data_IF_249943912108
#
_entry.id   IF_249943912108
#
_cell.length_a   1.000
_cell.length_b   1.000
_cell.length_c   1.000
_cell.angle_alpha   90.00
_cell.angle_beta   90.00
_cell.angle_gamma   90.00
#
_symmetry.space_group_name_H-M   'P 1'
#
loop_
_entity.id
_entity.type
_entity.pdbx_description
1 polymer ?
#
# COMPACT_ATOMS: atom_id res chain seq x y z
N UNK A 1 -2.28 16.85 29.24
CA UNK A 1 -3.07 17.66 28.08
C UNK A 1 -3.36 17.17 27.60
N UNK A 2 -4.55 16.69 27.22
CA UNK A 2 -5.58 15.97 25.98
C UNK A 2 -5.57 15.78 24.44
N UNK A 3 -4.30 15.01 24.45
CA UNK A 3 -3.81 14.62 22.98
C UNK A 3 -5.10 14.13 22.51
N UNK A 4 -6.07 15.08 21.63
CA UNK A 4 -7.20 14.69 20.79
C UNK A 4 -6.65 14.09 19.60
N UNK A 5 -6.55 12.94 19.62
CA UNK A 5 -6.45 11.92 18.38
C UNK A 5 -7.83 12.26 17.77
N UNK A 6 -8.01 13.10 15.97
CA UNK A 6 -8.93 13.13 15.94
C UNK A 6 -8.83 11.65 15.05
N UNK A 7 -10.08 10.60 15.82
CA UNK A 7 -10.57 9.50 15.02
C UNK A 7 -10.34 9.69 13.45
N UNK A 8 -9.64 8.79 13.21
CA UNK A 8 -9.15 8.31 11.72
C UNK A 8 -10.86 7.59 11.13
N UNK A 9 -11.17 8.25 10.17
CA UNK A 9 -12.64 7.21 10.11
C UNK A 9 -12.59 5.56 9.42
N UNK A 10 -13.25 5.07 10.25
CA UNK A 10 -13.17 3.74 10.05
C UNK A 10 -13.40 3.65 8.82
N UNK A 11 -12.78 2.70 7.47
CA UNK A 11 -12.73 2.18 6.40
C UNK A 11 -13.89 2.41 5.71
N UNK A 12 -14.18 4.13 5.19
CA UNK A 12 -14.72 4.16 4.84
C UNK A 12 -15.06 3.87 3.08
N UNK A 13 -15.67 3.21 2.75
CA UNK A 13 -15.15 2.67 1.32
C UNK A 13 -16.03 4.22 0.96
N UNK A 14 -15.47 5.48 0.74
CA UNK A 14 -15.42 6.53 -0.26
C UNK A 14 -15.43 6.97 -1.87
N UNK A 15 -16.69 6.77 -1.88
CA UNK A 15 -17.12 7.24 -3.10
C UNK A 15 -15.77 8.32 -3.99
N UNK A 16 -14.75 7.73 -4.48
CA UNK A 16 -13.78 8.82 -5.33
C UNK A 16 -12.00 8.08 -5.91
N UNK A 17 -12.06 6.76 -5.02
CA UNK A 17 -11.37 6.15 -6.03
C UNK A 17 -11.92 4.75 -6.86
N UNK A 18 -11.18 4.48 -7.97
CA UNK A 18 -11.55 3.60 -8.96
C UNK A 18 -11.67 2.32 -7.97
N UNK A 19 -12.96 1.32 -7.61
CA UNK A 19 -12.62 0.71 -7.00
C UNK A 19 -11.56 -0.58 -7.49
N UNK A 20 -11.16 -0.94 -6.32
CA UNK A 20 -10.41 -1.99 -6.68
C UNK A 20 -10.58 -3.10 -7.89
N UNK A 21 -12.08 -3.42 -7.78
CA UNK A 21 -12.65 -4.43 -9.05
C UNK A 21 -12.45 -3.47 -10.83
N UNK A 22 -12.64 -2.07 -10.45
CA UNK A 22 -12.29 -1.22 -11.81
C UNK A 22 -11.13 -1.83 -12.40
N UNK A 23 -9.86 -1.40 -11.20
CA UNK A 23 -8.35 -1.70 -11.80
C UNK A 23 -8.42 -2.81 -12.37
N UNK A 24 -8.73 -3.96 -11.57
CA UNK A 24 -8.69 -5.70 -11.82
C UNK A 24 -9.60 -5.55 -13.11
N UNK A 25 -10.23 -5.29 -13.25
CA UNK A 25 -11.07 -5.67 -14.48
C UNK A 25 -10.40 -5.07 -16.00
N UNK A 26 -9.59 -4.06 -15.65
CA UNK A 26 -8.69 -3.23 -16.66
C UNK A 26 -7.55 -3.62 -17.22
N UNK A 27 -7.01 -3.96 -15.86
CA UNK A 27 -5.29 -4.56 -15.85
C UNK A 27 -5.83 -6.01 -17.01
N UNK A 28 -6.88 -7.00 -16.24
CA UNK A 28 -7.42 -8.48 -16.84
C UNK A 28 -7.97 -7.97 -18.22
N UNK A 29 -8.52 -7.26 -18.71
CA UNK A 29 -8.60 -6.86 -20.65
C UNK A 29 -7.75 -6.37 -21.14
N UNK A 30 -6.41 -5.13 -20.61
CA UNK A 30 -5.57 -5.42 -21.42
C UNK A 30 -4.39 -7.04 -21.35
N UNK A 31 -4.25 -7.32 -20.03
CA UNK A 31 -3.43 -9.15 -20.39
C UNK A 31 -4.32 -9.26 -21.06
N UNK A 32 -5.35 -9.95 -21.21
CA UNK A 32 -6.00 -10.64 -22.63
C UNK A 32 -6.18 -10.34 -23.51
N UNK A 33 -6.14 -8.79 -24.23
CA UNK A 33 -5.49 -8.57 -25.33
C UNK A 33 -3.99 -8.67 -25.45
N UNK A 34 -3.46 -8.29 -24.43
CA UNK A 34 -2.03 -8.17 -25.08
C UNK A 34 -1.50 -9.67 -25.48
N UNK A 35 -2.07 -11.03 -24.41
CA UNK A 35 -2.43 -12.38 -24.98
C UNK A 35 -2.14 -12.41 -26.57
N UNK A 36 -3.15 -12.10 -26.73
CA UNK A 36 -3.98 -12.27 -28.49
C UNK A 36 -3.51 -11.57 -29.21
N UNK A 37 -2.22 -9.97 -28.70
CA UNK A 37 -1.26 -9.62 -29.79
C UNK A 37 -2.14 -8.92 -30.52
N UNK A 38 -3.13 -8.15 -29.75
CA UNK A 38 -4.10 -7.31 -30.23
C UNK A 38 -3.65 -5.59 -30.08
N UNK A 39 -4.06 -4.80 -30.61
CA UNK A 39 -3.84 -3.14 -30.10
C UNK A 39 -5.05 -3.11 -29.51
N UNK A 40 -4.80 -1.62 -28.46
CA UNK A 40 -6.13 -1.31 -28.61
C UNK A 40 -6.78 -0.52 -29.22
N UNK A 41 -6.06 -0.33 -30.58
CA UNK A 41 -7.36 -0.27 -31.86
C UNK A 41 -7.77 -1.28 -32.47
N UNK A 42 -7.14 -2.01 -32.86
CA UNK A 42 -8.04 -3.74 -32.97
C UNK A 42 -9.00 -3.98 -32.41
N UNK A 43 -8.92 -4.00 -30.61
CA UNK A 43 -9.82 -4.29 -29.85
C UNK A 43 -11.17 -3.39 -30.30
N UNK A 44 -10.88 -2.34 -29.95
CA UNK A 44 -12.10 -1.45 -30.16
C UNK A 44 -12.76 -1.20 -31.47
N UNK A 45 -12.07 -2.06 -32.66
CA UNK A 45 -12.35 -2.36 -33.74
C UNK A 45 -13.73 -3.02 -33.73
N UNK A 46 -13.49 -4.44 -33.38
CA UNK A 46 -13.48 -5.94 -32.96
C UNK A 46 -14.85 -5.22 -32.24
N UNK A 47 -14.97 -4.31 -31.29
CA UNK A 47 -16.14 -4.33 -30.31
C UNK A 47 -16.66 -3.07 -30.66
N UNK A 48 -16.41 -2.36 -31.74
CA UNK A 48 -17.14 -1.27 -32.13
C UNK A 48 -17.30 0.09 -31.34
N UNK A 49 -16.39 0.68 -30.37
CA UNK A 49 -15.68 1.56 -29.43
C UNK A 49 -15.00 1.95 -30.17
N UNK A 50 -14.31 3.49 -29.10
CA UNK A 50 -13.06 3.90 -29.61
C UNK A 50 -12.03 3.53 -28.92
N UNK A 51 -10.84 3.70 -29.35
CA UNK A 51 -9.57 2.98 -29.25
C UNK A 51 -9.27 3.79 -27.16
N UNK A 52 -9.69 5.48 -27.68
CA UNK A 52 -9.64 6.16 -26.08
C UNK A 52 -10.69 5.69 -25.45
N UNK A 53 -12.09 5.09 -25.71
CA UNK A 53 -12.60 4.08 -24.15
C UNK A 53 -11.81 2.74 -24.18
N UNK A 54 -11.59 1.95 -24.99
CA UNK A 54 -10.77 1.54 -24.52
C UNK A 54 -9.10 1.33 -23.32
N UNK A 55 -8.90 2.71 -23.99
CA UNK A 55 -7.57 2.89 -23.45
C UNK A 55 -7.72 3.55 -21.52
N UNK A 56 -8.96 4.25 -21.77
CA UNK A 56 -9.53 4.58 -20.26
C UNK A 56 -10.26 3.36 -19.32
N UNK A 57 -10.70 2.40 -20.26
CA UNK A 57 -11.18 1.24 -19.44
C UNK A 57 -9.65 0.28 -18.85
N UNK A 58 -8.40 0.30 -19.61
CA UNK A 58 -7.42 -0.72 -19.21
C UNK A 58 -6.36 0.12 -18.36
N UNK A 59 -6.47 1.99 -18.26
CA UNK A 59 -5.88 2.22 -17.11
C UNK A 59 -6.82 2.35 -15.81
N UNK A 60 -8.14 1.95 -15.55
CA UNK A 60 -8.69 1.95 -14.78
C UNK A 60 -9.58 2.98 -14.34
N UNK A 61 -9.46 4.30 -15.37
CA UNK A 61 -9.81 5.64 -15.19
C UNK A 61 -11.39 5.64 -16.12
N UNK A 62 -11.84 4.54 -16.40
CA UNK A 62 -13.24 4.36 -16.45
C UNK A 62 -13.79 3.09 -16.44
N UNK A 63 -14.84 2.72 -15.55
CA UNK A 63 -15.55 1.78 -14.98
C UNK A 63 -16.46 1.24 -16.41
N UNK A 64 -15.97 -0.04 -17.09
CA UNK A 64 -17.38 -0.02 -18.01
C UNK A 64 -18.60 -0.90 -17.47
N UNK A 65 -19.77 -0.30 -18.32
CA UNK A 65 -20.76 -1.23 -17.93
C UNK A 65 -20.69 -2.97 -18.23
N UNK A 66 -20.82 -3.56 -17.16
CA UNK A 66 -21.07 -4.89 -17.15
C UNK A 66 -21.16 -5.62 -19.30
N UNK A 67 -22.46 -5.01 -19.83
CA UNK A 67 -22.70 -5.53 -21.41
C UNK A 67 -20.88 -5.40 -22.01
N UNK A 68 -20.67 -3.92 -21.80
CA UNK A 68 -19.00 -3.45 -22.37
C UNK A 68 -18.56 -4.09 -22.19
N UNK A 69 -18.03 -4.89 -20.90
CA UNK A 69 -17.07 -5.71 -20.56
C UNK A 69 -17.50 -6.74 -20.88
N UNK A 70 -18.74 -7.78 -21.20
CA UNK A 70 -18.52 -9.05 -21.98
C UNK A 70 -18.44 -9.00 -23.41
N UNK A 71 -18.88 -7.59 -23.69
CA UNK A 71 -18.70 -7.44 -25.19
C UNK A 71 -16.96 -7.87 -25.73
N UNK A 72 -16.26 -6.86 -24.93
CA UNK A 72 -14.48 -6.99 -25.14
C UNK A 72 -13.75 -8.28 -24.80
N UNK A 73 -15.04 -8.76 -23.68
CA UNK A 73 -14.06 -10.19 -23.86
C UNK A 73 -14.24 -11.33 -24.58
N UNK A 74 -15.76 -11.09 -25.16
CA UNK A 74 -16.08 -11.75 -26.50
C UNK A 74 -15.69 -11.88 -27.46
N UNK A 75 -14.87 -10.62 -27.83
CA UNK A 75 -14.41 -10.45 -28.90
C UNK A 75 -12.64 -10.84 -28.81
N UNK A 76 -12.19 -11.49 -27.70
CA UNK A 76 -11.18 -12.19 -27.10
C UNK A 76 -11.40 -13.53 -27.34
N UNK A 77 -12.41 -14.06 -27.40
CA UNK A 77 -13.16 -15.61 -27.04
C UNK A 77 -13.13 -15.72 -25.42
N UNK A 78 -13.73 -15.00 -25.00
CA UNK A 78 -13.62 -15.38 -23.38
C UNK A 78 -14.75 -14.77 -23.13
N UNK A 79 -15.21 -15.91 -21.75
CA UNK A 79 -16.76 -14.92 -20.69
C UNK A 79 -15.97 -14.59 -19.73
N UNK A 80 -16.93 -13.82 -19.21
CA UNK A 80 -16.58 -13.18 -17.67
C UNK A 80 -17.36 -14.27 -16.44
N UNK A 81 -16.60 -14.62 -15.62
CA UNK A 81 -16.87 -15.30 -14.59
C UNK A 81 -17.13 -14.67 -13.30
N UNK A 82 -18.19 -14.38 -12.51
CA UNK A 82 -17.83 -13.69 -11.17
C UNK A 82 -17.82 -15.16 -10.06
N UNK A 83 -16.68 -14.65 -9.23
CA UNK A 83 -16.60 -15.31 -8.19
C UNK A 83 -16.56 -14.84 -6.57
N UNK A 84 -17.54 -15.20 -5.83
CA UNK A 84 -17.12 -14.54 -4.26
C UNK A 84 -16.12 -15.00 -3.45
N UNK A 85 -15.19 -14.34 -3.09
CA UNK A 85 -14.02 -14.89 -1.98
C UNK A 85 -14.62 -13.76 -0.50
N UNK A 86 -13.48 -14.51 0.39
CA UNK A 86 -13.61 -13.67 1.64
C UNK A 86 -12.93 -12.84 1.54
N UNK A 87 -13.42 -11.35 2.28
CA UNK A 87 -12.74 -9.71 2.05
C UNK A 87 -11.34 -10.16 2.52
N UNK A 88 -10.64 -10.00 2.08
CA UNK A 88 -8.63 -9.91 2.05
C UNK A 88 -8.02 -11.21 2.10
N UNK A 89 -8.90 -12.00 2.15
CA UNK A 89 -8.17 -13.66 0.91
C UNK A 89 -6.59 -14.16 0.41
N UNK A 90 -6.83 -12.68 -0.30
CA UNK A 90 -5.30 -12.32 -1.11
C UNK A 90 -4.04 -11.84 -0.01
N UNK A 91 -4.68 -11.22 0.93
CA UNK A 91 -3.77 -10.52 1.60
C UNK A 91 -3.42 -11.63 3.04
N UNK A 92 -4.51 -12.04 2.97
CA UNK A 92 -4.45 -13.44 4.30
C UNK A 92 -3.11 -14.22 3.45
N UNK A 93 -3.45 -14.74 2.53
CA UNK A 93 -2.13 -15.53 1.81
C UNK A 93 -0.96 -15.28 1.43
N UNK A 94 -0.70 -13.57 1.40
CA UNK A 94 0.49 -12.94 1.68
C UNK A 94 1.17 -12.80 3.38
N UNK A 95 -0.20 -13.05 3.78
CA UNK A 95 0.40 -12.64 5.44
C UNK A 95 0.62 -13.87 5.57
N UNK A 96 0.18 -15.43 5.23
CA UNK A 96 0.75 -16.70 5.32
C UNK A 96 2.04 -17.35 5.18
N UNK A 97 2.43 -16.83 3.53
CA UNK A 97 3.39 -16.74 3.05
C UNK A 97 4.31 -15.82 3.93
N UNK A 98 4.26 -15.19 4.18
CA UNK A 98 5.43 -13.81 5.39
C UNK A 98 5.17 -14.75 6.19
N UNK A 99 4.66 -15.58 6.58
CA UNK A 99 4.92 -16.26 8.25
C UNK A 99 5.52 -17.40 8.04
N UNK A 100 5.56 -18.03 6.75
CA UNK A 100 6.33 -19.33 6.06
C UNK A 100 8.13 -19.00 5.92
N UNK A 101 8.23 -17.51 5.79
CA UNK A 101 9.41 -17.30 5.42
C UNK A 101 10.44 -16.94 6.75
N UNK A 102 11.78 -17.37 6.75
CA UNK A 102 12.72 -16.42 6.97
C UNK A 102 12.70 -15.33 7.42
N UNK A 103 12.60 -14.84 8.91
CA UNK A 103 13.05 -12.86 9.16
C UNK A 103 13.95 -12.55 8.36
N UNK A 104 14.83 -13.02 8.21
CA UNK A 104 16.09 -12.59 7.97
C UNK A 104 16.14 -12.09 6.43
N UNK A 105 15.33 -13.07 5.55
CA UNK A 105 15.73 -13.38 4.24
C UNK A 105 14.12 -12.04 3.89
N UNK A 106 13.12 -11.82 4.86
CA UNK A 106 11.99 -11.05 4.72
C UNK A 106 12.43 -9.64 5.24
N UNK A 107 13.23 -9.47 5.82
CA UNK A 107 14.01 -8.06 6.12
C UNK A 107 14.69 -7.87 4.99
N UNK A 108 15.44 -8.58 4.55
CA UNK A 108 16.77 -8.06 3.61
C UNK A 108 15.99 -7.75 1.72
N UNK A 109 14.14 -8.63 1.85
CA UNK A 109 13.53 -8.30 0.76
C UNK A 109 12.50 -6.79 0.54
N UNK A 110 12.38 -6.31 1.86
CA UNK A 110 11.95 -4.55 2.29
C UNK A 110 13.27 -3.80 1.41
N UNK A 111 14.24 -3.97 1.73
CA UNK A 111 15.23 -3.57 0.88
C UNK A 111 15.71 -1.65 1.69
N UNK A 112 15.27 -2.50 2.99
CA UNK A 112 15.43 -0.70 3.56
C UNK A 112 17.06 0.13 3.98
N UNK A 113 18.15 -0.64 2.83
CA UNK A 113 18.96 0.06 2.97
C UNK A 113 19.08 1.43 1.61
N UNK A 114 18.21 0.79 0.73
CA UNK A 114 18.14 1.78 -0.36
C UNK A 114 17.77 2.98 0.12
N UNK A 115 16.64 2.98 1.25
CA UNK A 115 16.35 4.33 1.39
C UNK A 115 16.73 4.94 2.98
N UNK A 116 17.38 3.82 3.96
CA UNK A 116 17.84 4.67 5.21
C UNK A 116 19.34 5.42 4.64
N UNK A 117 19.96 4.35 3.95
CA UNK A 117 21.51 4.52 4.01
C UNK A 117 21.85 6.28 3.35
N UNK A 118 20.19 7.04 2.43
CA UNK A 118 20.28 7.94 1.69
C UNK A 118 19.32 9.03 2.57
N UNK A 119 18.82 8.62 4.04
CA UNK A 119 18.18 9.40 5.02
C UNK A 119 19.21 10.23 5.82
N UNK A 120 20.22 9.87 5.63
CA UNK A 120 21.20 10.21 6.27
C UNK A 120 21.28 10.24 7.77
N UNK A 121 21.50 11.96 8.44
CA UNK A 121 21.35 12.41 9.69
C UNK A 121 20.06 12.60 9.57
N UNK A 122 19.22 12.83 8.81
CA UNK A 122 17.70 13.13 9.11
C UNK A 122 17.24 12.24 10.48
N UNK A 123 16.55 12.75 11.85
CA UNK A 123 16.40 12.09 12.63
C UNK A 123 14.98 11.53 12.07
N UNK A 124 14.90 10.66 12.40
CA UNK A 124 13.85 9.65 12.12
C UNK A 124 13.43 8.31 13.20
N UNK A 125 12.64 7.41 13.16
CA UNK A 125 12.34 5.94 13.70
C UNK A 125 11.57 5.29 13.21
N UNK A 126 12.02 3.94 12.51
CA UNK A 126 11.08 3.41 11.65
C UNK A 126 9.71 2.97 12.35
N UNK A 127 8.57 3.32 11.68
CA UNK A 127 7.38 2.94 12.80
C UNK A 127 6.07 2.19 11.26
N UNK A 128 4.91 1.72 12.11
CA UNK A 128 4.22 1.23 11.80
C UNK A 128 4.39 -0.45 10.92
N UNK A 129 3.89 -0.57 9.90
CA UNK A 129 4.24 -2.28 9.57
C UNK A 129 5.75 -2.36 9.20
N UNK A 130 6.48 -1.16 8.92
CA UNK A 130 7.21 -1.32 8.75
C UNK A 130 8.55 -2.13 10.27
N UNK A 131 8.45 -0.91 10.99
CA UNK A 131 8.49 -1.30 12.54
C UNK A 131 8.05 -2.63 12.78
N UNK A 132 6.76 -3.42 12.77
CA UNK A 132 5.92 -4.03 13.05
C UNK A 132 6.92 -5.87 12.31
N UNK A 133 7.31 -5.47 10.84
CA UNK A 133 7.78 -6.45 9.94
C UNK A 133 9.11 -6.95 10.70
N UNK A 134 10.14 -5.83 11.29
CA UNK A 134 11.04 -5.74 11.78
C UNK A 134 11.34 -6.28 13.07
N UNK A 135 10.08 -6.46 13.47
CA UNK A 135 9.95 -7.17 15.27
C UNK A 135 9.26 -8.76 14.80
N UNK A 136 9.21 -8.71 13.76
CA UNK A 136 8.85 -10.53 13.31
C UNK A 136 7.70 -10.92 12.88
N UNK A 137 6.61 -9.47 12.93
CA UNK A 137 5.33 -9.84 12.75
C UNK A 137 5.12 -10.27 11.10
N UNK A 138 4.53 -11.23 10.92
CA UNK A 138 4.30 -11.20 9.46
C UNK A 138 3.59 -10.11 8.61
N UNK A 139 3.85 -9.03 8.00
CA UNK A 139 2.98 -7.67 8.05
C UNK A 139 3.35 -7.89 6.65
N UNK A 140 2.59 -7.56 5.48
CA UNK A 140 3.31 -6.74 4.12
C UNK A 140 3.33 -5.54 4.27
N UNK A 141 4.63 -4.59 3.90
CA UNK A 141 4.93 -3.65 3.75
C UNK A 141 5.10 -3.25 2.26
N UNK A 142 3.87 -2.21 2.06
CA UNK A 142 3.80 -1.79 0.56
C UNK A 142 4.38 -0.28 0.82
N UNK A 143 4.96 0.34 1.77
CA UNK A 143 5.52 1.58 1.84
C UNK A 143 6.57 1.60 3.01
N UNK A 144 7.92 2.36 2.97
CA UNK A 144 8.61 2.38 3.76
C UNK A 144 7.96 3.62 4.82
N UNK A 145 7.87 3.20 6.27
CA UNK A 145 7.16 3.69 7.39
C UNK A 145 8.25 4.26 8.54
N UNK A 146 8.22 5.51 8.34
CA UNK A 146 9.16 6.48 9.01
C UNK A 146 8.04 7.70 10.22
N UNK A 147 8.75 7.82 11.60
CA UNK A 147 8.07 8.99 12.61
C UNK A 147 9.28 10.00 12.37
N UNK A 148 8.61 11.84 11.82
CA UNK A 148 9.59 12.36 11.56
C UNK A 148 9.20 13.95 12.37
N UNK A 149 9.98 14.35 13.07
CA UNK A 149 9.45 15.33 13.94
C UNK A 149 9.07 16.84 12.95
N UNK A 150 8.11 17.56 13.58
CA UNK A 150 7.91 18.80 12.88
C UNK A 150 8.81 19.66 13.13
N UNK A 151 9.68 20.01 13.58
CA UNK A 151 10.99 20.92 13.81
C UNK A 151 12.16 20.45 12.92
N UNK A 152 11.91 18.76 12.06
CA UNK A 152 12.62 18.63 11.38
C UNK A 152 12.12 18.45 10.25
N UNK A 153 11.28 18.82 10.06
CA UNK A 153 10.62 19.15 8.24
C UNK A 153 11.11 19.28 7.61
N UNK A 154 11.66 20.78 7.84
CA UNK A 154 12.77 21.33 6.59
C UNK A 154 14.33 20.34 6.04
N UNK A 155 14.31 19.73 6.89
CA UNK A 155 15.35 18.50 6.35
C UNK A 155 15.06 17.35 5.76
N UNK A 156 13.66 17.29 6.22
CA UNK A 156 13.09 15.90 5.60
C UNK A 156 11.88 16.62 3.85
N UNK A 157 12.25 17.82 3.70
CA UNK A 157 11.70 18.75 2.82
C UNK A 157 13.12 18.72 1.90
N UNK A 158 13.90 18.97 2.04
CA UNK A 158 15.07 18.76 1.29
C UNK A 158 15.76 17.40 0.85
N UNK A 159 15.59 16.40 2.02
CA UNK A 159 16.08 14.62 1.61
C UNK A 159 15.09 14.66 0.22
N UNK A 160 13.27 14.59 0.98
CA UNK A 160 12.53 14.34 -0.57
C UNK A 160 12.41 15.25 -1.70
N UNK A 161 13.09 16.19 -2.10
CA UNK A 161 13.37 16.98 -3.30
C UNK A 161 15.03 16.48 -3.60
N UNK A 162 15.82 16.14 -2.70
CA UNK A 162 16.91 15.17 -3.48
C UNK A 162 16.44 13.57 -3.88
N UNK A 163 15.74 13.10 -3.17
CA UNK A 163 15.18 11.80 -3.87
C UNK A 163 13.92 12.36 -4.77
N UNK A 164 13.90 13.47 -5.27
CA UNK A 164 12.70 13.59 -6.63
C UNK A 164 11.43 12.73 -5.96
N UNK A 165 11.13 12.80 -4.84
CA UNK A 165 9.73 13.12 -4.43
C UNK A 165 8.98 13.20 -4.39
N UNK A 166 7.98 12.34 -5.10
CA UNK A 166 6.42 12.92 -5.52
C UNK A 166 5.77 12.92 -4.52
N UNK A 167 4.33 13.50 -3.86
CA UNK A 167 3.93 12.99 -2.67
C UNK A 167 2.58 12.76 -3.47
N UNK A 168 1.73 11.91 -2.80
CA UNK A 168 0.13 11.20 -2.72
C UNK A 168 -0.67 12.82 -3.24
N UNK A 169 -1.63 12.59 -4.15
CA UNK A 169 -2.61 13.60 -4.32
C UNK A 169 -4.10 12.51 -4.05
N UNK A 170 -4.54 12.61 -2.78
CA UNK A 170 -5.94 11.82 -2.76
C UNK A 170 -6.71 11.96 -3.38
N UNK A 171 -7.43 13.14 -4.13
CA UNK A 171 -8.28 13.21 -5.36
C UNK A 171 -8.22 12.63 -5.98
N UNK A 172 -6.72 12.25 -6.99
CA UNK A 172 -6.90 12.07 -8.10
C UNK A 172 -6.23 10.17 -8.09
N UNK A 173 -5.49 9.90 -6.82
CA UNK A 173 -5.27 8.46 -6.40
C UNK A 173 -3.97 8.22 -7.21
N UNK A 174 -2.81 9.40 -7.47
CA UNK A 174 -1.67 9.27 -7.77
C UNK A 174 -0.15 10.00 -7.58
N UNK A 175 0.89 9.76 -7.55
CA UNK A 175 1.65 10.36 -7.14
C UNK A 175 2.05 11.68 -7.68
N UNK A 176 1.99 12.87 -7.38
CA UNK A 176 2.65 14.43 -8.04
C UNK A 176 1.63 15.40 -8.21
N UNK A 177 2.17 16.26 -8.86
CA UNK A 177 0.83 17.60 -8.88
C UNK A 177 0.42 18.66 -7.52
N UNK A 178 1.53 18.13 -6.79
CA UNK A 178 1.02 18.60 -4.98
C UNK A 178 2.34 19.13 -4.82
N UNK A 179 2.63 19.72 -3.88
CA UNK A 179 4.33 20.32 -3.16
C UNK A 179 4.01 19.13 -1.90
N UNK A 180 5.78 18.54 -1.84
CA UNK A 180 6.41 17.61 -1.78
C UNK A 180 6.44 17.81 0.05
N UNK A 181 6.13 19.19 0.79
CA UNK A 181 6.94 19.81 2.15
C UNK A 181 5.38 18.94 2.78
N UNK A 182 5.92 18.33 3.94
CA UNK A 182 5.38 17.53 4.65
C UNK A 182 4.04 18.66 6.18
N UNK A 183 4.49 20.04 5.58
CA UNK A 183 3.35 21.02 6.31
C UNK A 183 2.42 21.05 5.24
N UNK A 184 2.82 21.45 4.08
CA UNK A 184 1.43 21.41 3.18
C UNK A 184 0.01 20.51 3.41
N UNK A 185 -1.09 20.80 3.43
CA UNK A 185 -2.04 19.67 3.37
C UNK A 185 -2.01 18.28 2.75
N UNK A 186 -2.45 17.22 3.16
CA UNK A 186 -2.45 16.25 2.42
C UNK A 186 -1.70 14.96 2.90
N UNK A 187 -2.07 14.06 2.06
CA UNK A 187 -0.96 12.31 3.05
C UNK A 187 0.26 12.64 2.83
N UNK A 188 0.44 12.21 4.21
CA UNK A 188 2.14 12.42 4.06
C UNK A 188 2.76 10.53 3.90
N UNK A 189 2.46 10.41 2.41
CA UNK A 189 2.71 9.30 1.40
C UNK A 189 3.42 9.96 0.76
N UNK A 190 4.66 9.72 0.02
CA UNK A 190 5.66 10.20 -0.96
C UNK A 190 5.92 9.07 -1.61
N UNK A 191 6.42 9.08 -3.16
CA UNK A 191 6.94 7.85 -4.08
C UNK A 191 8.40 8.46 -4.54
N UNK A 192 9.64 7.78 -3.57
CA UNK A 192 10.94 8.29 -4.27
C UNK A 192 11.30 7.52 -5.17
N UNK A 193 12.63 7.86 -5.86
CA UNK A 193 13.77 7.27 -6.35
C UNK A 193 13.98 5.71 -5.60
N UNK A 194 13.99 5.71 -4.52
CA UNK A 194 14.57 4.49 -3.42
C UNK A 194 13.17 3.70 -3.28
N UNK A 195 12.11 4.39 -3.28
CA UNK A 195 10.78 3.55 -3.23
C UNK A 195 9.69 4.17 -2.64
N UNK A 196 8.42 3.93 -2.54
CA UNK A 196 7.56 4.46 -1.50
C UNK A 196 7.65 4.62 0.46
N UNK A 197 7.48 5.60 0.63
CA UNK A 197 7.56 6.36 1.79
C UNK A 197 6.19 6.70 2.22
N UNK A 198 6.30 6.78 3.43
CA UNK A 198 4.77 7.23 4.44
C UNK A 198 5.50 7.94 5.88
N UNK A 199 5.17 9.00 6.33
CA UNK A 199 5.74 9.36 7.23
C UNK A 199 4.73 9.95 8.58
N UNK A 200 5.05 9.43 9.35
CA UNK A 200 3.75 10.25 10.69
C UNK A 200 4.82 11.05 11.51
N UNK A 201 4.16 12.68 11.06
CA UNK A 201 4.46 13.80 11.53
C UNK A 201 4.00 14.12 12.79
N UNK A 202 5.74 14.32 13.78
CA UNK A 202 5.20 14.34 15.57
C UNK A 202 5.80 15.64 16.04
N UNK A 203 5.34 15.38 17.09
CA UNK A 203 6.35 17.01 17.73
C UNK A 203 7.52 16.16 18.21
N UNK A 204 7.44 14.99 19.16
CA UNK A 204 9.05 14.27 19.30
C UNK A 204 8.98 12.82 18.93
N UNK A 205 10.53 12.19 18.87
CA UNK A 205 9.95 10.66 18.36
C UNK A 205 9.93 9.75 18.93
N UNK A 206 8.98 8.89 19.17
CA UNK A 206 8.39 7.82 20.06
C UNK A 206 9.55 7.17 20.69
N UNK A 207 9.24 6.48 21.78
CA UNK A 207 10.21 5.58 22.13
C UNK A 207 10.30 4.74 20.97
N UNK A 208 12.12 3.85 21.30
CA UNK A 208 12.03 3.07 20.28
C UNK A 208 13.14 1.64 21.21
N UNK A 209 12.75 0.37 20.49
CA UNK A 209 13.57 -0.56 20.53
C UNK A 209 14.57 -0.61 19.20
N UNK A 210 15.85 -1.23 19.98
CA UNK A 210 16.72 -1.49 18.53
C UNK A 210 16.78 -3.10 18.28
N UNK A 211 16.17 -2.94 17.05
CA UNK A 211 16.31 -4.10 16.61
C UNK A 211 17.41 -4.52 15.28
N UNK A 212 18.06 -6.20 15.45
CA UNK A 212 18.89 -6.28 15.08
C UNK A 212 19.13 -7.29 13.52
N UNK A 213 19.02 -7.19 12.75
CA UNK A 213 19.44 -7.62 11.61
C UNK A 213 20.80 -8.21 10.72
N UNK A 214 21.50 -9.27 10.79
CA UNK A 214 22.51 -8.85 10.98
C UNK A 214 23.04 -7.79 11.42
N UNK A 215 24.24 -7.20 10.34
CA UNK A 215 24.89 -6.05 11.33
C UNK A 215 24.80 -4.76 11.53
N UNK A 216 23.16 -4.94 10.81
CA UNK A 216 22.55 -3.31 10.76
C UNK A 216 21.48 -3.35 12.19
N UNK A 217 21.58 -2.07 12.93
CA UNK A 217 20.76 -1.62 13.98
C UNK A 217 19.56 -1.03 13.52
N UNK A 218 18.18 -1.08 13.57
CA UNK A 218 17.50 -0.91 13.53
C UNK A 218 16.65 0.34 14.66
N UNK A 219 16.52 1.33 14.53
CA UNK A 219 15.52 2.23 15.60
C UNK A 219 14.25 1.58 15.71
N UNK A 220 13.32 1.30 15.77
CA UNK A 220 11.94 0.77 15.81
C UNK A 220 11.10 0.63 16.90
N UNK A 221 9.99 1.87 16.22
CA UNK A 221 8.59 1.85 17.18
C UNK A 221 8.04 0.61 17.89
N UNK A 222 8.33 0.03 19.25
CA UNK A 222 7.94 -1.37 19.95
C UNK A 222 6.54 -1.39 19.51
N UNK A 223 6.26 -2.79 19.09
CA UNK A 223 4.94 -3.66 18.28
C UNK A 223 3.66 -3.20 18.71
N UNK A 224 4.12 -2.88 20.70
CA UNK A 224 2.86 -2.46 21.30
C UNK A 224 2.31 -1.06 21.03
N UNK A 225 3.32 -0.17 20.79
CA UNK A 225 2.77 0.94 20.58
C UNK A 225 2.55 1.08 18.85
N UNK A 226 3.38 0.67 18.12
CA UNK A 226 2.72 0.54 16.48
C UNK A 226 1.08 -0.28 17.01
N UNK A 227 0.83 -1.14 17.48
CA UNK A 227 -0.49 -2.19 17.77
C UNK A 227 -1.43 -0.50 18.41
N UNK A 228 -1.62 0.00 19.32
CA UNK A 228 -2.15 1.44 19.83
C UNK A 228 -2.23 3.03 18.26
N UNK A 229 -0.81 2.59 17.78
CA UNK A 229 -0.61 4.16 17.24
C UNK A 229 -1.07 3.91 15.96
N UNK A 230 -0.99 3.13 15.49
CA UNK A 230 -1.48 2.27 13.73
C UNK A 230 -1.95 1.53 13.54
N UNK A 231 -3.84 2.27 13.31
CA UNK A 231 -4.68 1.75 12.75
C UNK A 231 -4.68 0.12 11.77
N UNK A 232 -3.85 0.95 10.98
CA UNK A 232 -3.18 -0.14 9.86
C UNK A 232 -2.61 -1.41 9.91
N UNK A 233 -1.60 -0.84 10.84
CA UNK A 233 -0.41 -2.32 11.24
C UNK A 233 -1.29 -3.12 12.35
N UNK A 234 -2.06 -2.49 13.33
CA UNK A 234 -3.12 -3.20 14.46
C UNK A 234 -4.27 -3.87 13.81
N UNK A 235 -4.58 -3.58 12.38
CA UNK A 235 -5.43 -3.97 11.71
C UNK A 235 -4.85 -5.68 10.91
N UNK A 236 -3.54 -5.22 10.82
CA UNK A 236 -3.05 -6.54 10.20
C UNK A 236 -2.72 -7.66 11.14
N UNK A 237 -1.74 -6.92 12.37
CA UNK A 237 -1.46 -8.22 13.50
C UNK A 237 -2.57 -8.75 13.80
N UNK A 238 -4.03 -8.11 14.36
CA UNK A 238 -5.28 -8.94 14.76
C UNK A 238 -5.72 -9.71 13.66
N UNK A 239 -5.73 -9.33 12.19
CA UNK A 239 -6.02 -10.79 11.47
C UNK A 239 -5.20 -11.78 11.35
N UNK A 240 -3.73 -11.28 11.75
CA UNK A 240 -2.80 -12.72 11.96
C UNK A 240 -2.90 -13.32 12.85
N UNK A 241 -3.07 -12.58 13.92
CA UNK A 241 -3.46 -13.60 15.16
C UNK A 241 -4.70 -14.23 15.29
N UNK A 242 -5.73 -13.92 15.08
CA UNK A 242 -7.21 -14.38 14.60
C UNK A 242 -7.05 -15.82 14.04
N UNK A 243 -6.39 -15.91 13.44
CA UNK A 243 -5.98 -17.10 12.23
C UNK A 243 -4.89 -17.87 12.79
N UNK A 244 -3.96 -17.47 13.12
CA UNK A 244 -2.74 -18.21 14.06
C UNK A 244 -2.98 -19.11 14.94
N UNK A 245 -4.02 -18.79 15.81
CA UNK A 245 -5.25 -19.20 17.02
C UNK A 245 -6.52 -19.22 16.08
N UNK A 246 -7.24 -20.29 15.48
CA UNK A 246 -8.31 -19.64 15.70
C UNK A 246 -8.75 -20.28 17.20
N UNK A 247 -9.42 -19.30 17.46
CA UNK A 247 -10.25 -19.37 18.76
C UNK A 247 -11.05 -20.95 18.71
N UNK A 248 -10.73 -22.05 19.81
CA UNK A 248 -11.31 -23.33 19.88
C UNK A 248 -12.96 -23.24 20.04
N UNK A 249 -13.42 -22.71 19.90
CA UNK A 249 -14.87 -22.08 20.02
C UNK A 249 -15.83 -22.30 18.56
N UNK A 250 -16.21 -23.72 18.16
CA UNK A 250 -17.50 -24.44 18.19
C UNK A 250 -17.13 -26.06 18.21
N UNK A 251 -16.43 -26.66 19.16
CA UNK A 251 -17.05 -28.08 18.94
C UNK A 251 -18.78 -27.94 20.33
N UNK A 252 -19.58 -27.74 20.31
CA UNK A 252 -20.22 -27.54 20.76
C UNK A 252 -22.07 -27.28 20.56
N UNK A 253 -22.16 -27.62 19.00
CA UNK A 253 -23.82 -28.03 18.99
C UNK A 253 -23.62 -28.35 17.66
#
# INVERSE_FOLDING_TARGET
MTLRYQALPRMAHHAGMSSRLVTLLGTTVRQQRELRELSQRELAELVGVSQAAVARIERGDRSPSVPLLERLLAAMDLQLAVMVEPLDAQLDARMAELAARPLAERVSDLGLDRILDRLGDLPHVLAGATAAALQGAPVPVDAVEIAVRWRDSARFTAWLRTAYGQRWHDRWGEFGGVPVEPEEPGAHRWLTRYGELRAVMCDELPETVEVRHGERGYRVVPLIAVELADPGAAGLLRRYRSRAHPAATDRTR
#
